data_IF_459021800057
#
_entry.id   IF_459021800057
#
_cell.length_a   1.000
_cell.length_b   1.000
_cell.length_c   1.000
_cell.angle_alpha   90.00
_cell.angle_beta   90.00
_cell.angle_gamma   90.00
#
_symmetry.space_group_name_H-M   'P 1'
#
loop_
_entity.id
_entity.type
_entity.pdbx_description
1 polymer ?
#
# COMPACT_ATOMS: atom_id res chain seq x y z
N UNK A 1 -16.02 15.11 21.66
CA UNK A 1 -15.74 16.31 20.71
C UNK A 1 -14.77 15.79 19.01
N UNK A 2 -15.02 15.96 18.46
CA UNK A 2 -14.41 15.43 17.46
C UNK A 2 -13.54 16.77 16.67
N UNK A 3 -12.70 16.55 16.22
CA UNK A 3 -11.45 16.76 16.02
C UNK A 3 -11.32 17.01 14.37
N UNK A 4 -11.26 18.60 13.49
CA UNK A 4 -12.06 18.40 12.19
C UNK A 4 -10.63 19.06 11.15
N UNK A 5 -9.76 18.69 10.55
CA UNK A 5 -8.56 18.75 9.48
C UNK A 5 -9.39 19.44 8.34
N UNK A 6 -8.88 20.99 7.96
CA UNK A 6 -9.13 21.25 6.87
C UNK A 6 -8.39 20.42 5.33
N UNK A 7 -9.21 20.68 4.45
CA UNK A 7 -8.71 19.79 3.29
C UNK A 7 -6.93 20.20 2.83
N UNK A 8 -6.21 21.50 3.50
CA UNK A 8 -4.78 21.85 3.00
C UNK A 8 -3.94 21.61 3.92
N UNK A 9 -4.65 20.87 5.08
CA UNK A 9 -3.81 20.56 6.53
C UNK A 9 -4.04 18.96 5.96
N UNK A 10 -4.84 17.92 5.79
CA UNK A 10 -4.60 16.51 5.38
C UNK A 10 -4.09 16.02 4.13
N UNK A 11 -4.34 17.09 2.89
CA UNK A 11 -3.10 17.41 1.84
C UNK A 11 -1.42 17.02 2.67
N UNK A 12 -1.21 18.06 3.40
CA UNK A 12 0.55 18.65 3.75
C UNK A 12 0.16 17.37 4.52
N UNK A 13 -0.40 16.43 5.71
CA UNK A 13 -0.10 15.16 6.40
C UNK A 13 0.32 14.27 5.42
N UNK A 14 -1.04 13.56 4.50
CA UNK A 14 -0.77 12.52 3.30
C UNK A 14 0.34 12.60 2.76
N UNK A 15 0.74 13.86 2.04
CA UNK A 15 2.22 14.43 1.30
C UNK A 15 3.53 13.98 2.12
N UNK A 16 3.54 14.35 3.24
CA UNK A 16 4.33 13.73 3.76
C UNK A 16 4.73 12.73 4.16
N UNK A 17 3.41 11.84 4.61
CA UNK A 17 3.50 10.13 4.34
C UNK A 17 4.22 9.80 3.39
N UNK A 18 3.69 10.25 1.89
CA UNK A 18 3.90 9.82 0.73
C UNK A 18 5.56 9.91 0.54
N UNK A 19 6.13 11.49 1.36
CA UNK A 19 7.72 11.47 1.00
C UNK A 19 8.26 10.24 1.34
N UNK A 20 7.84 10.17 2.63
CA UNK A 20 8.52 9.57 3.98
C UNK A 20 8.61 8.09 3.77
N UNK A 21 7.83 7.61 2.65
CA UNK A 21 7.83 6.57 1.98
C UNK A 21 8.75 6.79 0.33
N UNK A 22 9.57 7.49 -0.27
CA UNK A 22 9.61 7.47 -1.38
C UNK A 22 10.75 6.36 -1.80
N UNK A 23 10.70 5.55 -2.93
CA UNK A 23 11.34 4.38 -2.79
C UNK A 23 11.69 3.42 -1.93
N UNK A 24 10.42 3.10 -1.31
CA UNK A 24 10.34 2.20 -0.34
C UNK A 24 9.45 0.97 -0.99
N UNK A 25 8.78 0.14 -0.47
CA UNK A 25 8.07 -1.60 -0.58
C UNK A 25 6.80 -1.15 -0.07
N UNK A 26 5.63 -2.03 -0.90
CA UNK A 26 4.39 -2.25 -0.50
C UNK A 26 4.43 -3.99 -0.27
N UNK A 27 4.88 -4.34 0.98
CA UNK A 27 4.14 -5.65 1.36
C UNK A 27 2.81 -6.31 1.24
N UNK A 28 2.52 -7.02 0.60
CA UNK A 28 1.58 -8.08 0.42
C UNK A 28 1.30 -9.00 1.14
N UNK A 29 0.78 -9.27 2.29
CA UNK A 29 1.28 -10.55 3.47
C UNK A 29 -0.26 -11.26 3.55
N UNK A 30 -0.25 -11.94 4.38
CA UNK A 30 -1.69 -12.86 4.91
C UNK A 30 -2.20 -12.02 6.35
N UNK A 31 -3.02 -12.25 7.03
CA UNK A 31 -3.52 -11.68 8.04
C UNK A 31 -2.26 -11.41 9.02
N UNK A 32 -2.01 -10.56 9.75
CA UNK A 32 -1.38 -9.83 10.56
C UNK A 32 0.00 -9.98 9.99
N UNK A 33 0.08 -10.33 8.42
CA UNK A 33 1.86 -9.87 8.01
C UNK A 33 1.98 -11.42 8.49
N UNK A 34 1.50 -12.04 8.69
CA UNK A 34 2.36 -13.40 9.41
C UNK A 34 3.18 -13.98 8.23
N UNK A 35 2.59 -14.00 7.04
CA UNK A 35 3.69 -14.18 5.94
C UNK A 35 3.59 -13.27 4.62
N UNK A 36 4.82 -12.47 3.90
CA UNK A 36 4.47 -11.93 2.86
C UNK A 36 4.90 -12.35 1.74
N UNK A 37 3.37 -12.04 1.02
CA UNK A 37 2.95 -12.88 -0.49
C UNK A 37 3.80 -12.29 -1.71
N UNK A 38 3.87 -10.93 -1.29
CA UNK A 38 4.50 -10.22 -3.01
C UNK A 38 4.80 -9.24 -1.90
N UNK A 39 5.89 -8.37 -2.92
CA UNK A 39 6.49 -6.95 -2.59
C UNK A 39 6.71 -6.44 -3.99
N UNK A 40 5.87 -4.92 -3.45
CA UNK A 40 6.07 -4.04 -5.03
C UNK A 40 6.64 -2.61 -4.73
N UNK A 41 7.87 -2.50 -5.23
CA UNK A 41 8.69 -1.20 -5.27
C UNK A 41 7.82 0.34 -5.27
N UNK A 42 7.88 0.94 -4.49
CA UNK A 42 7.09 2.37 -4.55
C UNK A 42 8.05 3.38 -5.36
N UNK A 43 7.57 3.74 -6.63
CA UNK A 43 8.14 4.81 -7.18
C UNK A 43 9.48 5.79 -6.38
N UNK A 44 9.97 6.38 -7.14
CA UNK A 44 10.15 7.89 -6.67
C UNK A 44 9.93 9.07 -6.00
N UNK A 45 8.67 9.01 -6.57
CA UNK A 45 7.62 9.97 -6.27
C UNK A 45 6.25 9.50 -4.81
N UNK A 46 6.35 7.80 -5.35
CA UNK A 46 5.50 6.86 -4.38
C UNK A 46 3.71 7.69 -4.84
N UNK A 47 3.55 8.42 -5.80
CA UNK A 47 2.31 8.50 -6.70
C UNK A 47 2.07 10.41 -6.31
N UNK A 48 0.63 10.41 -5.90
CA UNK A 48 0.03 11.74 -6.61
C UNK A 48 -0.93 11.72 -5.19
N UNK A 49 -1.42 12.89 -4.46
CA UNK A 49 -2.06 13.43 -3.42
C UNK A 49 -2.53 14.51 -4.35
N UNK A 50 -4.49 14.09 -3.94
CA UNK A 50 -5.65 14.68 -4.21
C UNK A 50 -5.71 14.96 -3.48
N UNK A 51 -6.11 16.18 -1.97
CA UNK A 51 -7.07 16.64 -1.44
C UNK A 51 -6.56 15.72 0.11
N UNK A 52 -6.97 14.64 0.51
CA UNK A 52 -7.11 14.07 1.29
C UNK A 52 -6.77 12.35 0.86
N UNK A 53 -6.95 12.04 -0.60
CA UNK A 53 -6.99 10.98 -1.05
C UNK A 53 -4.68 11.69 -1.36
N UNK A 54 -4.10 10.15 -0.77
CA UNK A 54 -2.94 9.46 -1.66
C UNK A 54 -2.99 8.42 -2.56
N UNK A 55 -2.77 8.54 -4.15
CA UNK A 55 -3.11 7.06 -4.80
C UNK A 55 -1.37 7.08 -5.11
N UNK A 56 -0.81 5.43 -4.47
CA UNK A 56 0.27 5.06 -4.87
C UNK A 56 0.63 4.86 -6.04
N UNK A 57 2.08 5.33 -6.30
CA UNK A 57 2.66 4.67 -8.05
C UNK A 57 3.34 3.57 -7.62
N UNK A 58 3.65 2.79 -8.07
CA UNK A 58 4.74 1.98 -8.15
C UNK A 58 5.64 1.65 -9.63
N UNK A 59 7.13 1.29 -9.55
CA UNK A 59 7.81 0.83 -10.42
C UNK A 59 7.06 -0.28 -11.51
N UNK A 60 6.01 -0.94 -10.87
CA UNK A 60 5.53 -2.48 -11.44
C UNK A 60 4.32 -2.59 -10.82
N UNK A 61 2.83 -2.61 -11.56
CA UNK A 61 2.11 -3.30 -10.52
C UNK A 61 1.69 -4.57 -10.98
N UNK A 62 2.79 -5.43 -11.72
CA UNK A 62 2.45 -7.54 -11.45
C UNK A 62 4.27 -7.51 -11.01
N UNK A 63 3.94 -8.64 -10.08
CA UNK A 63 5.37 -9.30 -9.32
C UNK A 63 4.67 -10.60 -8.67
N UNK A 64 5.95 -11.26 -9.29
CA UNK A 64 5.70 -12.63 -8.66
C UNK A 64 5.63 -13.36 -7.27
N UNK A 65 4.84 -13.76 -6.94
CA UNK A 65 4.23 -13.58 -5.47
C UNK A 65 5.68 -15.06 -4.82
N UNK A 66 6.24 -14.28 -3.56
CA UNK A 66 7.47 -15.25 -2.59
C UNK A 66 6.49 -16.05 -2.34
N UNK A 67 5.62 -16.06 -1.94
CA UNK A 67 4.91 -17.29 -0.93
C UNK A 67 3.66 -17.41 -1.27
N UNK A 68 2.84 -18.44 -0.65
CA UNK A 68 1.45 -18.88 -1.36
C UNK A 68 0.25 -18.76 0.48
N UNK A 69 -0.51 -17.98 -0.30
CA UNK A 69 -1.58 -17.74 0.77
C UNK A 69 -2.70 -17.14 0.48
N UNK A 70 -3.68 -16.70 1.21
CA UNK A 70 -4.61 -15.24 1.39
C UNK A 70 -4.17 -14.51 1.42
N UNK A 71 -3.88 -13.17 1.13
CA UNK A 71 -3.89 -11.47 0.71
C UNK A 71 -4.66 -11.04 1.64
N UNK A 72 -4.35 -10.59 3.09
CA UNK A 72 -5.40 -9.93 3.72
C UNK A 72 -4.65 -8.78 4.73
N UNK A 73 -3.47 -8.67 4.27
CA UNK A 73 -3.18 -7.45 5.17
C UNK A 73 -1.77 -7.04 4.16
N UNK A 74 -1.60 -5.53 4.44
CA UNK A 74 -0.55 -5.43 3.67
C UNK A 74 -0.03 -3.66 4.82
N UNK A 75 1.61 -3.55 4.22
CA UNK A 75 1.99 -2.71 5.27
C UNK A 75 3.02 -1.91 4.38
N UNK A 76 3.33 -1.07 4.35
CA UNK A 76 4.44 -0.25 3.51
C UNK A 76 5.75 0.11 4.08
N UNK A 77 7.08 0.16 4.03
CA UNK A 77 8.12 0.35 4.41
C UNK A 77 8.86 1.40 3.81
N UNK A 78 9.74 2.23 4.70
CA UNK A 78 10.34 3.16 3.82
C UNK A 78 11.71 2.69 3.09
N UNK A 79 12.54 3.17 2.68
CA UNK A 79 13.51 3.09 1.69
C UNK A 79 14.70 2.11 2.70
N UNK A 80 14.51 2.68 4.02
CA UNK A 80 15.71 1.67 4.97
C UNK A 80 15.27 0.75 4.98
N UNK A 81 13.93 -0.10 5.01
CA UNK A 81 13.29 -0.86 5.23
C UNK A 81 12.66 -1.31 6.67
N UNK A 82 12.00 0.38 7.41
CA UNK A 82 11.63 0.64 8.14
C UNK A 82 10.02 0.86 7.80
N UNK A 83 9.14 -0.17 8.68
CA UNK A 83 7.72 -0.27 8.05
C UNK A 83 7.18 1.32 9.15
N UNK A 84 6.49 1.86 7.95
CA UNK A 84 5.92 3.01 8.45
C UNK A 84 4.58 3.49 8.16
N UNK A 85 4.04 2.68 7.10
CA UNK A 85 2.66 2.44 7.31
C UNK A 85 1.88 0.97 7.40
N UNK A 86 1.30 0.80 8.80
CA UNK A 86 0.72 -0.82 8.76
C UNK A 86 -0.73 -0.67 8.55
N UNK A 87 -1.04 -2.39 8.88
CA UNK A 87 -2.93 -2.15 8.81
C UNK A 87 -3.57 -1.77 7.84
N UNK A 88 -3.21 -1.74 6.61
CA UNK A 88 -3.69 -2.00 5.44
C UNK A 88 -4.12 -3.25 5.27
N UNK A 89 -6.20 -2.98 4.67
CA UNK A 89 -6.57 -3.91 4.28
C UNK A 89 -6.24 -4.03 2.83
N UNK A 90 -6.72 -5.42 2.56
CA UNK A 90 -6.09 -5.83 0.90
C UNK A 90 -7.15 -6.47 0.68
N UNK A 91 -7.90 -6.61 -0.62
CA UNK A 91 -9.13 -7.22 -1.18
C UNK A 91 -9.11 -7.33 -2.89
N UNK A 92 -10.50 -7.84 -3.41
CA UNK A 92 -10.77 -7.65 -4.67
C UNK A 92 -11.38 -6.22 -4.81
N UNK A 93 -12.01 -5.38 -3.99
CA UNK A 93 -12.50 -4.59 -4.22
C UNK A 93 -12.66 -3.96 -2.35
N UNK A 94 -13.19 -2.47 -2.12
CA UNK A 94 -13.92 -1.61 -0.91
C UNK A 94 -12.67 -2.27 -0.15
N UNK A 95 -11.15 -2.11 -0.84
CA UNK A 95 -9.94 -1.69 0.09
C UNK A 95 -9.10 -1.18 0.21
N UNK A 96 -8.36 -0.90 1.09
CA UNK A 96 -6.89 0.36 0.21
C UNK A 96 -6.35 -0.23 -0.48
N UNK A 97 -5.91 -1.81 -0.51
CA UNK A 97 -5.33 -2.30 -1.50
C UNK A 97 -6.36 -3.04 -2.54
N UNK A 98 -5.93 -3.11 -3.73
CA UNK A 98 -7.31 -3.64 -4.17
C UNK A 98 -5.98 -4.57 -5.33
N UNK A 99 -6.41 -6.08 -5.44
CA UNK A 99 -5.48 -6.50 -6.11
C UNK A 99 -6.62 -7.72 -7.29
N UNK A 100 -6.43 -8.34 -8.01
CA UNK A 100 -7.31 -9.03 -9.11
C UNK A 100 -7.67 -10.14 -8.80
N UNK A 101 -6.99 -10.85 -7.70
CA UNK A 101 -6.95 -11.98 -6.87
C UNK A 101 -6.03 -12.22 -5.38
N UNK A 102 -7.03 -12.44 -4.28
CA UNK A 102 -6.36 -12.73 -3.01
C UNK A 102 -5.38 -14.07 -3.28
N UNK A 103 -6.30 -14.95 -3.72
CA UNK A 103 -5.99 -16.32 -3.51
C UNK A 103 -4.73 -16.16 -4.43
N UNK A 104 -3.45 -16.94 -3.39
CA UNK A 104 -2.14 -16.92 -4.10
C UNK A 104 -1.04 -17.88 -4.13
N UNK A 105 -0.66 -18.10 -5.32
CA UNK A 105 0.00 -19.31 -5.13
C UNK A 105 1.68 -18.85 -5.56
N UNK A 106 2.99 -19.48 -4.48
CA UNK A 106 4.05 -19.43 -4.92
C UNK A 106 4.56 -19.06 -6.11
N UNK A 107 5.16 -18.39 -6.58
CA UNK A 107 5.50 -17.92 -8.72
C UNK A 107 4.01 -17.27 -8.89
N UNK A 108 3.24 -17.44 -8.20
CA UNK A 108 1.97 -16.26 -9.09
C UNK A 108 2.03 -15.50 -9.58
N UNK A 109 1.86 -14.65 -10.36
CA UNK A 109 1.75 -13.24 -10.87
C UNK A 109 0.78 -12.27 -10.17
N UNK A 110 1.26 -11.44 -9.20
CA UNK A 110 0.39 -11.05 -8.38
C UNK A 110 0.15 -9.17 -9.22
N UNK A 111 -1.52 -8.94 -9.40
CA UNK A 111 -1.36 -7.61 -10.09
C UNK A 111 -2.19 -6.40 -8.85
N UNK A 112 -1.82 -5.10 -9.28
CA UNK A 112 -2.21 -4.39 -8.39
C UNK A 112 -3.44 -3.64 -9.15
N UNK A 113 -4.45 -3.77 -8.88
CA UNK A 113 -5.40 -3.21 -9.54
C UNK A 113 -5.61 -1.50 -9.37
N UNK A 114 -5.30 -1.43 -7.80
CA UNK A 114 -5.34 -0.28 -6.94
C UNK A 114 -4.63 0.12 -5.88
N UNK A 115 -3.67 1.41 -5.18
CA UNK A 115 -3.43 1.67 -3.82
C UNK A 115 -3.47 2.60 -3.36
N UNK A 116 -4.91 3.13 -2.70
CA UNK A 116 -5.07 4.26 -2.28
C UNK A 116 -4.77 4.12 -0.72
N UNK A 117 -4.87 5.55 -0.45
CA UNK A 117 -4.80 5.62 1.44
C UNK A 117 -5.32 7.26 1.62
N UNK A 118 -6.89 6.96 1.99
CA UNK A 118 -7.67 8.21 2.36
C UNK A 118 -6.88 8.87 3.75
N UNK A 119 -6.33 9.96 4.29
CA UNK A 119 -6.29 10.70 5.51
C UNK A 119 -7.43 10.80 6.29
N UNK A 120 -8.00 10.12 6.89
CA UNK A 120 -9.38 10.96 7.89
C UNK A 120 -9.48 11.63 8.43
#
# INVERSE_FOLDING_TARGET
MAVTYDASVKTARITATRDAVANGTLEIGTASMASVLATFGLSATSGTVSGSVWTLAFDASTVAASAGGTAAAARIKDSGGTARITGLTVGTSGSDIILDNTSINSGQNVTLSSATITHG
#
